data_IF_573889901665
#
_entry.id   IF_573889901665
#
_cell.length_a   1.000
_cell.length_b   1.000
_cell.length_c   1.000
_cell.angle_alpha   90.00
_cell.angle_beta   90.00
_cell.angle_gamma   90.00
#
_symmetry.space_group_name_H-M   'P 1'
#
loop_
_entity.id
_entity.type
_entity.pdbx_description
1 polymer ?
#
# COMPACT_ATOMS: atom_id res chain seq x y z
N UNK A 1 1.42 26.82 3.43
CA UNK A 1 1.10 25.94 2.77
C UNK A 1 -0.26 25.77 2.60
N UNK A 2 -0.88 25.05 1.93
CA UNK A 2 -1.89 25.17 1.14
C UNK A 2 -3.08 23.33 1.75
N UNK A 3 -4.36 23.05 2.10
CA UNK A 3 -4.36 21.76 1.96
C UNK A 3 -5.31 21.53 0.55
N UNK A 4 -5.04 20.30 0.49
CA UNK A 4 -5.12 19.82 -0.66
C UNK A 4 -6.74 18.82 -0.63
N UNK A 5 -7.75 19.52 -1.70
CA UNK A 5 -8.73 18.80 -1.73
C UNK A 5 -8.96 17.37 -2.24
N UNK A 6 -9.39 16.32 -2.11
CA UNK A 6 -9.79 15.04 -3.13
C UNK A 6 -11.01 15.31 -3.78
N UNK A 7 -10.67 15.53 -4.90
CA UNK A 7 -11.52 16.29 -6.47
C UNK A 7 -12.73 14.99 -5.88
N UNK A 8 -12.78 14.03 -5.52
CA UNK A 8 -13.91 12.91 -5.75
C UNK A 8 -14.48 12.52 -4.64
N UNK A 9 -14.19 12.21 -3.64
CA UNK A 9 -14.72 12.26 -2.00
C UNK A 9 -14.97 13.83 -1.39
N UNK A 10 -14.48 14.89 -1.70
CA UNK A 10 -14.75 16.20 -1.17
C UNK A 10 -13.90 16.23 0.29
N UNK A 11 -13.24 15.34 0.74
CA UNK A 11 -12.46 15.45 1.96
C UNK A 11 -11.29 16.39 1.93
N UNK A 12 -10.63 16.85 2.89
CA UNK A 12 -9.52 17.87 2.85
C UNK A 12 -8.45 17.26 3.44
N UNK A 13 -7.90 16.95 2.99
CA UNK A 13 -6.42 16.31 3.20
C UNK A 13 -5.76 16.84 3.83
N UNK A 14 -5.12 17.42 5.21
CA UNK A 14 -4.89 18.32 5.88
C UNK A 14 -3.22 18.04 5.90
N UNK A 15 -2.53 19.16 5.26
CA UNK A 15 -0.68 18.90 4.91
C UNK A 15 -0.05 18.82 6.43
N UNK A 16 1.25 17.76 6.59
CA UNK A 16 0.79 17.04 6.11
C UNK A 16 0.59 15.93 4.76
N UNK A 17 0.51 15.24 4.07
CA UNK A 17 -0.46 14.00 3.73
C UNK A 17 0.67 13.02 3.23
N UNK A 18 0.82 12.08 3.47
CA UNK A 18 0.86 10.61 2.82
C UNK A 18 0.71 9.81 2.27
N UNK A 19 1.30 9.19 1.04
CA UNK A 19 0.84 7.92 0.22
C UNK A 19 0.71 6.35 1.51
N UNK A 20 -0.87 6.95 1.78
CA UNK A 20 -1.06 5.90 2.72
C UNK A 20 -1.82 4.65 2.11
N UNK A 21 -2.38 3.32 2.87
CA UNK A 21 -2.73 2.32 2.14
C UNK A 21 -4.05 1.72 3.15
N UNK A 22 -4.62 1.22 1.93
CA UNK A 22 -6.13 0.21 2.88
C UNK A 22 -6.03 -0.58 3.28
N UNK A 23 -6.77 -1.04 4.24
CA UNK A 23 -6.35 -2.05 5.54
C UNK A 23 -5.65 -3.36 4.75
N UNK A 24 -5.10 -3.67 5.39
CA UNK A 24 -4.70 -5.42 5.37
C UNK A 24 -3.31 -4.96 4.06
N UNK A 25 -3.56 -4.15 2.83
CA UNK A 25 -2.42 -3.75 1.98
C UNK A 25 -1.10 -2.88 2.87
N UNK A 26 -0.82 -2.68 3.69
CA UNK A 26 0.23 -1.84 4.38
C UNK A 26 1.38 -2.02 3.81
N UNK A 27 2.08 -1.00 3.63
CA UNK A 27 3.11 -1.00 2.99
C UNK A 27 4.19 -2.57 3.69
N UNK A 28 4.48 -2.49 4.87
CA UNK A 28 5.40 -3.47 5.48
C UNK A 28 4.94 -4.65 5.18
N UNK A 29 3.60 -5.28 5.12
CA UNK A 29 3.02 -6.41 4.43
C UNK A 29 3.32 -6.84 3.03
N UNK A 30 3.75 -5.58 2.08
CA UNK A 30 3.55 -5.92 1.01
C UNK A 30 4.59 -6.17 1.29
N UNK A 31 5.79 -5.10 1.59
CA UNK A 31 7.30 -5.56 1.39
C UNK A 31 7.84 -7.18 2.43
N UNK A 32 7.16 -7.84 3.40
CA UNK A 32 7.10 -9.03 4.37
C UNK A 32 6.97 -9.86 2.93
N UNK A 33 5.88 -10.28 2.60
CA UNK A 33 5.32 -11.08 1.23
C UNK A 33 6.08 -10.98 -0.04
N UNK A 34 6.69 -9.36 -0.32
CA UNK A 34 7.58 -9.38 -1.27
C UNK A 34 8.67 -9.94 -1.54
N UNK A 35 9.37 -10.46 -0.04
CA UNK A 35 10.87 -11.15 0.20
C UNK A 35 10.49 -12.70 0.34
N UNK A 36 9.30 -12.98 0.91
CA UNK A 36 8.76 -14.54 0.39
C UNK A 36 8.85 -14.89 -0.97
N UNK A 37 8.60 -14.17 -1.86
CA UNK A 37 8.21 -14.59 -2.89
C UNK A 37 8.88 -14.43 -3.50
N UNK A 38 10.05 -13.57 -3.22
CA UNK A 38 11.80 -13.33 -3.88
C UNK A 38 11.29 -12.07 -5.02
N UNK A 39 10.48 -11.37 -4.91
CA UNK A 39 10.31 -9.91 -5.84
C UNK A 39 11.97 -9.53 -5.55
N UNK A 40 12.33 -8.93 -6.72
CA UNK A 40 13.70 -7.93 -6.36
C UNK A 40 12.96 -6.47 -6.17
N UNK A 41 13.66 -5.58 -6.02
CA UNK A 41 13.41 -4.34 -5.75
C UNK A 41 12.80 -3.52 -6.79
N UNK A 42 12.70 -3.84 -8.27
CA UNK A 42 12.40 -3.50 -10.18
C UNK A 42 10.72 -3.70 -9.78
N UNK A 43 10.90 -4.97 -9.32
CA UNK A 43 9.55 -5.86 -9.74
C UNK A 43 8.49 -5.36 -8.93
N UNK A 44 9.24 -5.59 -7.76
CA UNK A 44 8.40 -5.07 -6.43
C UNK A 44 7.55 -3.44 -6.39
N UNK A 45 8.32 -2.83 -7.14
CA UNK A 45 8.31 -1.04 -7.49
C UNK A 45 7.38 -1.45 -8.68
N UNK A 46 7.49 -2.33 -9.64
CA UNK A 46 6.61 -2.88 -10.70
C UNK A 46 4.98 -3.05 -10.13
N UNK A 47 5.14 -3.91 -9.38
CA UNK A 47 3.65 -4.47 -8.56
C UNK A 47 3.10 -3.60 -7.91
N UNK A 48 3.77 -2.59 -6.96
CA UNK A 48 3.12 -1.31 -6.07
C UNK A 48 2.45 -0.39 -7.52
N UNK A 49 3.15 0.00 -7.92
CA UNK A 49 2.77 0.80 -9.00
C UNK A 49 1.46 0.29 -10.13
N UNK A 50 1.58 -0.91 -9.98
CA UNK A 50 0.60 -1.77 -10.99
C UNK A 50 -0.84 -1.58 -10.14
N UNK A 51 -1.07 -1.27 -9.32
CA UNK A 51 -2.15 -1.52 -8.01
C UNK A 51 -2.29 0.22 -7.16
N UNK A 52 -2.58 1.34 -8.22
CA UNK A 52 -2.84 2.70 -7.69
C UNK A 52 -4.25 2.11 -6.40
N UNK A 53 -4.77 1.47 -6.41
CA UNK A 53 -6.22 1.44 -5.70
C UNK A 53 -5.68 1.04 -4.55
N UNK A 54 -4.99 0.44 -3.88
CA UNK A 54 -4.24 -0.28 -2.84
C UNK A 54 -3.89 1.16 -1.89
N UNK A 55 -3.21 2.10 -2.56
CA UNK A 55 -3.07 3.38 -2.14
C UNK A 55 -3.94 4.88 -2.20
N UNK A 56 -3.84 5.31 -0.93
CA UNK A 56 -4.81 6.45 -0.83
C UNK A 56 -3.91 7.17 0.10
N UNK A 57 -4.10 8.91 -0.61
CA UNK A 57 -3.76 9.70 0.38
C UNK A 57 -4.39 9.96 1.61
N UNK A 58 -3.48 9.80 2.66
CA UNK A 58 -4.01 9.99 4.03
C UNK A 58 -3.21 11.05 4.99
N UNK A 59 -3.73 11.50 5.94
CA UNK A 59 -3.06 12.00 6.59
C UNK A 59 -1.74 11.48 7.25
N UNK A 60 -0.90 12.14 6.99
CA UNK A 60 0.38 12.01 7.50
C UNK A 60 0.84 11.37 9.10
N UNK A 61 -0.43 12.41 10.06
CA UNK A 61 -0.16 11.70 11.25
C UNK A 61 -0.61 10.46 11.41
N UNK A 62 -1.95 9.97 10.92
CA UNK A 62 -2.78 8.77 10.98
C UNK A 62 -2.08 7.80 10.04
N UNK A 63 -1.22 7.99 9.34
CA UNK A 63 -0.46 6.95 8.53
C UNK A 63 0.80 6.52 9.38
N UNK A 64 1.45 7.48 10.22
CA UNK A 64 2.78 7.24 10.48
C UNK A 64 2.43 6.54 12.42
N UNK A 65 0.97 7.21 12.68
CA UNK A 65 0.67 6.70 14.07
C UNK A 65 0.65 4.82 13.66
N UNK A 66 0.32 4.32 12.97
CA UNK A 66 0.05 2.79 12.61
C UNK A 66 -1.51 2.67 13.23
N UNK A 67 -1.68 3.19 13.71
CA UNK A 67 -3.35 2.59 15.18
C UNK A 67 -4.38 1.73 13.87
N UNK A 68 -4.57 2.01 12.43
CA UNK A 68 -4.89 1.78 12.09
C UNK A 68 -4.46 0.89 11.06
N UNK A 69 -3.37 0.11 11.68
CA UNK A 69 -2.89 -1.36 10.35
C UNK A 69 -2.91 -2.17 11.09
N UNK A 70 -3.47 -3.55 10.67
CA UNK A 70 -4.00 -4.73 10.65
C UNK A 70 -2.41 -5.52 11.71
N UNK A 71 -3.01 -5.66 13.39
CA UNK A 71 -2.11 -6.36 13.39
C UNK A 71 -2.23 -8.12 13.71
N UNK A 72 -0.71 -8.57 13.29
CA UNK A 72 -0.52 -9.55 12.50
C UNK A 72 -0.59 -10.35 11.14
N UNK A 73 -0.08 -11.45 10.82
CA UNK A 73 0.33 -11.96 9.75
C UNK A 73 -0.93 -12.35 8.80
N UNK A 74 -2.07 -12.07 9.42
CA UNK A 74 -3.51 -13.34 8.43
C UNK A 74 -4.02 -11.94 7.50
N UNK A 75 -3.76 -13.07 6.54
CA UNK A 75 -4.62 -12.48 5.09
C UNK A 75 -3.27 -11.97 4.21
N UNK A 76 -2.13 -12.56 4.92
CA UNK A 76 -0.97 -12.54 3.93
C UNK A 76 -1.24 -13.39 2.33
N UNK A 77 -1.78 -14.07 2.45
CA UNK A 77 -1.77 -15.18 1.52
C UNK A 77 -2.52 -14.97 0.43
N UNK A 78 -4.07 -13.40 0.51
CA UNK A 78 -4.24 -13.22 -0.76
C UNK A 78 -2.81 -12.22 -1.47
N UNK A 79 -1.98 -11.53 -0.53
CA UNK A 79 -1.02 -10.95 -1.15
C UNK A 79 -0.03 -11.40 -1.80
N UNK A 80 0.18 -12.40 -1.36
CA UNK A 80 0.85 -13.58 -1.79
C UNK A 80 0.49 -14.50 -3.05
N UNK A 81 -0.73 -14.49 -3.25
CA UNK A 81 -0.78 -14.77 -4.58
C UNK A 81 -1.12 -14.08 -5.35
N UNK A 82 -1.19 -13.10 -4.87
CA UNK A 82 -1.56 -11.86 -6.31
C UNK A 82 -0.16 -11.55 -6.44
N UNK A 83 0.72 -11.93 -5.77
CA UNK A 83 2.24 -11.27 -6.35
C UNK A 83 2.59 -11.99 -6.72
N UNK A 84 2.57 -13.42 -6.66
CA UNK A 84 2.56 -14.62 -7.29
C UNK A 84 2.26 -14.37 -8.74
N UNK A 85 1.22 -14.10 -8.70
CA UNK A 85 0.44 -14.04 -9.83
C UNK A 85 1.17 -13.31 -10.95
N UNK A 86 1.10 -11.43 -10.15
CA UNK A 86 1.64 -10.91 -11.32
C UNK A 86 3.36 -11.13 -11.42
N UNK A 87 3.96 -11.62 -10.78
CA UNK A 87 5.44 -12.36 -11.23
C UNK A 87 5.16 -13.34 -12.51
N UNK A 88 4.28 -14.12 -12.03
CA UNK A 88 3.82 -15.47 -13.43
C UNK A 88 3.23 -14.50 -15.11
N UNK A 89 2.80 -13.31 -14.54
CA UNK A 89 2.08 -12.50 -15.79
C UNK A 89 3.17 -11.80 -16.52
N UNK A 90 4.17 -11.95 -15.78
CA UNK A 90 5.58 -10.47 -16.41
C UNK A 90 6.66 -11.38 -16.72
N UNK A 91 6.73 -12.63 -16.45
CA UNK A 91 7.44 -13.69 -16.96
C UNK A 91 7.51 -14.27 -18.43
#
# INVERSE_FOLDING_TARGET
MGNYRNKVIHEEIQTPFDIGHIYGREHWRLVLVAKEVGLTQKEFNAYVNARPEFFKPENASLNRSRINEKKGIDGLDDIKDDMKKFKSERK
#
